data_IF_020762195643
#
_entry.id   IF_020762195643
#
_cell.length_a   1.000
_cell.length_b   1.000
_cell.length_c   1.000
_cell.angle_alpha   90.00
_cell.angle_beta   90.00
_cell.angle_gamma   90.00
#
_symmetry.space_group_name_H-M   'P 1'
#
loop_
_entity.id
_entity.type
_entity.pdbx_description
1 polymer ?
#
# COMPACT_ATOMS: atom_id res chain seq x y z
N UNK A 1 10.15 -1.15 -19.10
CA UNK A 1 9.89 -0.48 -17.54
C UNK A 1 11.24 -0.26 -17.41
N UNK A 2 11.22 1.21 -16.31
CA UNK A 2 12.63 1.57 -16.17
C UNK A 2 13.11 0.53 -14.71
N UNK A 3 14.18 0.10 -13.85
CA UNK A 3 13.95 -0.67 -12.85
C UNK A 3 13.48 -0.02 -11.77
N UNK A 4 12.91 -0.91 -10.84
CA UNK A 4 12.31 -0.24 -9.73
C UNK A 4 13.59 0.22 -8.79
N UNK A 5 13.13 1.08 -7.93
CA UNK A 5 13.91 0.84 -6.45
C UNK A 5 13.10 -0.09 -5.77
N UNK A 6 14.32 -0.75 -5.01
CA UNK A 6 14.09 -1.89 -3.99
C UNK A 6 14.62 -1.57 -2.34
N UNK A 7 13.85 -1.87 -1.49
CA UNK A 7 14.20 -1.52 -0.39
C UNK A 7 13.70 -3.11 0.80
N UNK A 8 14.28 -3.10 1.24
CA UNK A 8 14.43 -4.60 2.63
C UNK A 8 15.07 -5.58 1.47
N UNK A 9 14.32 -7.10 2.14
CA UNK A 9 14.42 -8.64 2.20
C UNK A 9 14.47 -8.69 0.45
N UNK A 10 15.00 -9.07 -0.64
CA UNK A 10 14.53 -9.86 -1.70
C UNK A 10 14.10 -11.05 -1.94
N UNK A 11 14.86 -12.04 -0.50
CA UNK A 11 15.06 -13.57 -0.34
C UNK A 11 13.90 -13.61 0.50
N UNK A 12 12.86 -12.54 1.39
CA UNK A 12 12.28 -12.94 2.19
C UNK A 12 10.82 -13.75 1.50
N UNK A 13 10.03 -14.63 2.02
CA UNK A 13 9.70 -15.99 1.88
C UNK A 13 8.39 -16.07 3.03
N UNK A 14 7.28 -17.13 2.49
CA UNK A 14 5.99 -17.32 3.16
C UNK A 14 5.24 -16.40 3.16
N UNK A 15 3.96 -16.76 4.23
CA UNK A 15 3.20 -15.50 4.25
C UNK A 15 3.44 -14.50 4.34
N UNK A 16 2.29 -13.47 3.84
CA UNK A 16 2.87 -11.76 3.71
C UNK A 16 1.36 -11.00 3.83
N UNK A 17 1.62 -9.95 3.85
CA UNK A 17 0.74 -8.68 4.15
C UNK A 17 0.95 -7.71 3.03
N UNK A 18 0.04 -7.24 2.38
CA UNK A 18 0.59 -6.57 1.52
C UNK A 18 0.01 -4.92 1.48
N UNK A 19 0.78 -3.65 0.90
CA UNK A 19 0.64 -2.55 1.07
C UNK A 19 0.73 -2.01 -0.34
N UNK A 20 -0.44 -1.34 -1.21
CA UNK A 20 -0.15 -0.93 -2.48
C UNK A 20 -0.66 0.72 -2.50
N UNK A 21 0.95 1.73 -2.71
CA UNK A 21 0.04 2.82 -2.94
C UNK A 21 0.14 2.94 -4.61
N UNK A 22 -1.15 3.60 -4.80
CA UNK A 22 -1.38 3.81 -6.42
C UNK A 22 -1.20 4.91 -6.72
N UNK A 23 0.28 5.57 -7.12
CA UNK A 23 0.57 6.60 -7.37
C UNK A 23 1.36 6.74 -8.66
N UNK A 24 0.99 7.47 -9.81
CA UNK A 24 1.74 7.30 -11.27
C UNK A 24 3.17 8.20 -11.27
N UNK A 25 3.76 8.19 -10.47
CA UNK A 25 4.81 8.84 -10.03
C UNK A 25 5.74 7.69 -9.85
N UNK A 26 5.24 7.35 -8.61
CA UNK A 26 6.04 5.92 -7.48
C UNK A 26 4.80 5.05 -7.41
N UNK A 27 4.50 4.38 -8.26
CA UNK A 27 3.88 2.74 -7.52
C UNK A 27 4.32 2.31 -6.86
N UNK A 28 3.97 1.68 -5.83
CA UNK A 28 4.80 1.37 -4.60
C UNK A 28 3.72 0.27 -4.17
N UNK A 29 4.41 -1.00 -3.82
CA UNK A 29 4.09 -1.91 -3.40
C UNK A 29 4.77 -2.31 -2.33
N UNK A 30 4.39 -2.84 -0.73
CA UNK A 30 5.06 -3.52 0.20
C UNK A 30 4.77 -4.60 0.23
N UNK A 31 5.06 -5.74 0.92
CA UNK A 31 5.38 -7.30 1.31
C UNK A 31 6.11 -7.25 2.79
N UNK A 32 4.94 -7.70 3.99
CA UNK A 32 5.72 -8.00 5.50
C UNK A 32 5.17 -9.32 5.95
N UNK A 33 6.02 -9.82 6.36
CA UNK A 33 5.61 -10.99 6.69
C UNK A 33 5.58 -10.34 8.34
N UNK A 34 5.05 -12.06 9.35
CA UNK A 34 4.57 -12.19 10.89
C UNK A 34 5.55 -11.73 11.74
N UNK A 35 6.97 -11.71 10.84
CA UNK A 35 8.68 -11.03 11.61
C UNK A 35 9.25 -10.35 11.59
N UNK A 36 8.21 -8.85 10.79
CA UNK A 36 8.69 -7.64 10.69
C UNK A 36 9.80 -7.96 9.16
N UNK A 37 10.14 -8.96 8.84
CA UNK A 37 10.95 -8.68 7.32
C UNK A 37 10.02 -7.96 6.26
N UNK A 38 10.27 -7.31 5.29
CA UNK A 38 9.47 -6.56 4.14
C UNK A 38 10.19 -7.08 3.18
N UNK A 39 9.51 -6.38 1.85
CA UNK A 39 10.37 -6.46 0.75
C UNK A 39 9.12 -5.07 0.15
N UNK A 40 10.17 -4.47 -0.34
CA UNK A 40 9.30 -3.03 -1.17
C UNK A 40 9.71 -2.55 -2.35
N UNK A 41 9.00 -2.62 -3.37
CA UNK A 41 9.15 -1.89 -4.62
C UNK A 41 8.40 -0.84 -5.28
N UNK A 42 9.08 0.18 -5.71
CA UNK A 42 8.73 1.31 -6.14
C UNK A 42 9.19 1.67 -7.61
N UNK A 43 7.77 1.91 -8.36
CA UNK A 43 7.58 2.26 -9.82
C UNK A 43 7.63 3.36 -10.44
N UNK A 44 8.16 3.96 -11.36
CA UNK A 44 7.64 4.68 -12.77
C UNK A 44 6.26 4.34 -13.24
N UNK A 45 4.84 4.38 -13.61
CA UNK A 45 4.38 3.71 -14.08
C UNK A 45 4.60 4.38 -15.62
N UNK A 46 4.89 3.83 -16.49
CA UNK A 46 5.28 4.23 -18.10
C UNK A 46 4.38 3.77 -18.93
N UNK A 47 3.74 4.52 -20.23
CA UNK A 47 2.96 4.32 -21.16
C UNK A 47 1.70 5.81 -20.63
N UNK A 48 1.14 5.61 -21.64
CA UNK A 48 0.32 6.44 -21.52
C UNK A 48 -1.89 5.71 -21.23
N UNK A 49 -2.82 6.05 -20.80
CA UNK A 49 -3.92 6.01 -20.95
C UNK A 49 -3.85 4.22 -20.99
N UNK A 50 -4.60 3.40 -21.91
CA UNK A 50 -4.78 2.17 -21.15
C UNK A 50 -3.81 1.57 -20.83
N UNK A 51 -2.45 1.46 -21.65
CA UNK A 51 -1.20 1.15 -22.22
C UNK A 51 -0.61 1.46 -20.42
N UNK A 52 -0.55 2.57 -20.21
CA UNK A 52 0.20 2.59 -18.38
C UNK A 52 -0.71 1.98 -17.38
N UNK A 53 -2.21 1.52 -17.82
CA UNK A 53 -3.56 0.89 -16.89
C UNK A 53 -3.24 -1.15 -17.38
N UNK A 54 -2.64 -1.15 -17.39
CA UNK A 54 -2.46 -2.63 -18.29
C UNK A 54 -0.89 -2.65 -17.36
N UNK A 55 0.61 -1.92 -17.76
CA UNK A 55 1.61 -2.20 -17.01
C UNK A 55 1.34 -1.99 -15.96
N UNK A 56 0.31 -1.39 -14.75
CA UNK A 56 0.25 -1.32 -13.51
C UNK A 56 -0.78 -2.61 -13.17
N UNK A 57 -1.30 -3.41 -14.09
CA UNK A 57 -1.65 -5.05 -14.11
C UNK A 57 -0.74 -5.85 -14.03
N UNK A 58 0.18 -5.78 -14.83
CA UNK A 58 1.29 -6.46 -14.69
C UNK A 58 2.27 -6.05 -13.79
N UNK A 59 2.40 -4.99 -12.93
CA UNK A 59 3.03 -4.91 -11.89
C UNK A 59 2.48 -5.66 -10.52
N UNK A 60 1.26 -5.36 -10.44
CA UNK A 60 0.70 -6.25 -9.45
C UNK A 60 0.46 -7.36 -9.44
N UNK A 61 -0.04 -8.09 -10.40
CA UNK A 61 0.61 -9.74 -10.34
C UNK A 61 1.74 -9.93 -10.79
N UNK A 62 3.30 -9.41 -11.07
CA UNK A 62 4.35 -10.35 -10.66
C UNK A 62 4.86 -10.04 -9.20
N UNK A 63 4.72 -8.78 -8.85
CA UNK A 63 4.97 -8.43 -7.10
C UNK A 63 4.06 -9.50 -6.56
N UNK A 64 2.67 -9.95 -6.38
CA UNK A 64 1.69 -10.52 -5.60
C UNK A 64 2.47 -12.27 -5.90
N UNK A 65 3.09 -12.53 -6.88
CA UNK A 65 3.17 -13.88 -7.56
C UNK A 65 4.20 -14.47 -6.68
N UNK A 66 5.17 -13.57 -6.30
CA UNK A 66 6.30 -13.37 -5.00
C UNK A 66 5.87 -14.12 -3.67
N UNK A 67 5.07 -14.45 -3.56
CA UNK A 67 4.34 -14.52 -2.19
C UNK A 67 3.24 -15.46 -1.72
N UNK A 68 2.88 -15.59 -0.44
CA UNK A 68 1.93 -16.41 -0.12
C UNK A 68 0.81 -14.92 0.67
N UNK A 69 0.31 -14.31 -0.24
CA UNK A 69 -0.16 -13.19 0.35
C UNK A 69 -1.43 -13.66 1.24
N UNK A 70 -2.32 -13.13 2.26
CA UNK A 70 -2.70 -12.92 3.17
C UNK A 70 -3.93 -12.02 3.08
N UNK A 71 -3.54 -11.10 3.23
CA UNK A 71 -4.48 -9.73 2.89
C UNK A 71 -3.71 -8.67 2.34
N UNK A 72 -4.85 -7.76 1.66
CA UNK A 72 -4.24 -6.75 1.14
C UNK A 72 -4.83 -5.23 1.48
N UNK A 73 -3.75 -4.62 1.55
CA UNK A 73 -5.07 -3.51 1.42
C UNK A 73 -4.28 -2.17 0.06
N UNK A 74 -4.66 -1.35 0.01
CA UNK A 74 -4.65 -0.06 -1.03
C UNK A 74 -5.12 1.48 -0.37
N UNK A 75 -4.02 2.48 -0.72
CA UNK A 75 -4.41 3.48 -0.56
C UNK A 75 -5.79 4.15 -1.39
N UNK A 76 -6.65 5.03 -1.15
CA UNK A 76 -7.61 5.68 -1.36
C UNK A 76 -7.30 6.58 -2.02
N UNK A 77 -8.13 7.23 -2.79
CA UNK A 77 -7.50 8.39 -3.34
C UNK A 77 -8.70 9.51 -2.77
N UNK A 78 -8.18 10.88 -2.54
CA UNK A 78 -9.37 11.90 -2.36
C UNK A 78 -10.07 12.47 -2.96
N UNK A 79 -11.27 12.76 -2.75
CA UNK A 79 -12.31 13.33 -3.86
C UNK A 79 -11.98 14.70 -3.54
N UNK A 80 -12.03 14.98 -5.27
CA UNK A 80 -12.14 16.72 -5.51
C UNK A 80 -10.65 17.18 -6.11
N UNK A 81 -9.28 15.91 -6.08
CA UNK A 81 -8.44 15.99 -6.23
C UNK A 81 -8.06 16.59 -8.17
N UNK A 82 -7.41 17.45 -8.55
CA UNK A 82 -7.58 17.11 -10.06
C UNK A 82 -6.80 16.08 -10.78
N UNK A 83 -6.79 14.96 -9.92
CA UNK A 83 -6.18 13.58 -10.53
C UNK A 83 -7.08 12.53 -9.89
N UNK A 84 -8.29 12.78 -9.39
CA UNK A 84 -9.02 11.44 -8.63
C UNK A 84 -9.78 11.14 -10.22
N UNK A 85 -10.04 11.38 -11.55
CA UNK A 85 -10.47 10.49 -12.38
C UNK A 85 -9.88 9.68 -12.56
N UNK A 86 -8.30 10.16 -12.70
CA UNK A 86 -7.14 8.94 -13.49
C UNK A 86 -6.80 8.27 -12.28
N UNK A 87 -6.73 8.56 -10.86
CA UNK A 87 -6.69 7.63 -9.92
C UNK A 87 -7.48 6.25 -9.61
N UNK A 88 -9.01 7.20 -9.88
CA UNK A 88 -9.92 6.22 -9.87
C UNK A 88 -9.57 5.20 -10.83
N UNK A 89 -9.52 5.27 -11.95
CA UNK A 89 -9.76 4.15 -12.68
C UNK A 89 -8.25 3.29 -12.49
N UNK A 90 -7.10 3.97 -11.95
CA UNK A 90 -5.79 2.90 -11.80
C UNK A 90 -6.34 2.12 -10.53
N UNK A 91 -7.25 2.82 -9.56
CA UNK A 91 -7.49 1.76 -8.29
C UNK A 91 -8.46 0.49 -8.81
N UNK A 92 -9.30 1.24 -10.13
CA UNK A 92 -10.24 0.20 -10.55
C UNK A 92 -9.46 -0.99 -11.19
N UNK A 93 -8.43 -0.65 -12.00
CA UNK A 93 -7.74 -1.53 -12.64
C UNK A 93 -6.88 -2.47 -11.64
N UNK A 94 -6.80 -1.80 -10.86
CA UNK A 94 -5.93 -2.46 -9.46
C UNK A 94 -6.79 -3.79 -8.39
N UNK A 95 -8.14 -3.04 -8.63
CA UNK A 95 -8.71 -4.06 -7.67
C UNK A 95 -9.33 -4.90 -8.36
N UNK A 96 -9.63 -4.95 -9.92
CA UNK A 96 -10.14 -5.61 -10.56
C UNK A 96 -8.87 -7.09 -11.24
N UNK A 97 -7.98 -6.40 -11.03
CA UNK A 97 -6.72 -7.49 -11.08
C UNK A 97 -7.03 -8.41 -9.65
N UNK A 98 -6.54 -7.61 -8.72
CA UNK A 98 -6.73 -8.89 -7.00
C UNK A 98 -8.12 -9.59 -7.17
N UNK A 99 -9.74 -9.09 -7.89
CA UNK A 99 -10.42 -9.76 -7.73
C UNK A 99 -10.56 -10.89 -8.57
N UNK A 100 -9.69 -10.64 -10.18
CA UNK A 100 -9.66 -11.70 -11.09
C UNK A 100 -8.40 -12.48 -10.82
N UNK A 101 -7.36 -12.82 -9.92
CA UNK A 101 -6.20 -12.86 -9.29
C UNK A 101 -6.81 -14.28 -8.03
N UNK A 102 -7.59 -13.73 -7.21
CA UNK A 102 -7.66 -13.88 -5.59
C UNK A 102 -8.84 -14.41 -5.51
N UNK A 103 -9.38 -15.97 -5.28
CA UNK A 103 -10.58 -16.59 -4.50
C UNK A 103 -10.76 -16.05 -2.98
N UNK A 104 -9.49 -15.87 -2.23
CA UNK A 104 -9.95 -15.93 -0.85
C UNK A 104 -9.81 -13.93 -0.23
N UNK A 105 -11.04 -13.90 0.11
CA UNK A 105 -11.71 -12.83 0.05
C UNK A 105 -11.17 -11.48 0.72
N UNK A 106 -10.16 -11.84 1.16
CA UNK A 106 -8.98 -10.30 2.03
C UNK A 106 -7.62 -10.15 1.01
N UNK A 107 -7.82 -11.06 -0.33
CA UNK A 107 -6.93 -10.80 -1.44
C UNK A 107 -7.62 -10.06 -2.43
N UNK A 108 -8.77 -10.33 -2.64
CA UNK A 108 -9.92 -10.34 -4.23
C UNK A 108 -10.59 -9.27 -3.72
N UNK A 109 -10.52 -8.54 -2.44
CA UNK A 109 -11.16 -6.92 -2.20
C UNK A 109 -10.21 -6.62 -0.89
N UNK A 110 -9.30 -5.60 -1.62
CA UNK A 110 -8.41 -5.14 -0.62
C UNK A 110 -9.11 -4.20 0.42
N UNK A 111 -8.45 -4.07 1.21
CA UNK A 111 -9.02 -2.98 2.45
C UNK A 111 -8.77 -1.47 1.77
N UNK A 112 -9.87 -0.66 1.37
CA UNK A 112 -9.36 0.62 0.65
C UNK A 112 -8.80 1.24 1.99
N UNK A 113 -7.88 2.18 2.15
CA UNK A 113 -7.79 3.27 3.12
C UNK A 113 -8.03 4.45 2.83
N UNK A 114 -8.47 5.53 3.43
CA UNK A 114 -8.48 7.08 3.34
C UNK A 114 -7.26 7.45 3.21
N UNK A 115 -6.54 8.31 2.84
CA UNK A 115 -5.17 9.06 2.96
C UNK A 115 -4.65 9.38 4.74
N UNK A 116 -6.33 9.99 4.87
CA UNK A 116 -5.78 10.58 6.67
C UNK A 116 -5.77 9.80 7.39
N UNK A 117 -6.72 8.39 7.01
CA UNK A 117 -6.25 7.13 7.94
C UNK A 117 -5.05 6.65 7.64
N UNK A 118 -4.50 6.49 6.60
CA UNK A 118 -3.20 6.29 6.30
C UNK A 118 -2.20 7.10 7.64
N UNK A 119 -2.11 8.55 7.08
CA UNK A 119 -1.53 9.43 8.00
C UNK A 119 -1.42 9.08 9.33
N UNK A 120 -2.74 8.97 10.05
CA UNK A 120 -3.59 9.17 11.49
C UNK A 120 -2.93 7.86 11.54
N UNK A 121 -2.50 6.18 11.18
CA UNK A 121 -1.77 5.07 11.23
C UNK A 121 -0.49 5.22 11.71
N UNK A 122 0.17 6.18 10.65
CA UNK A 122 1.61 6.02 10.52
C UNK A 122 1.97 7.17 11.83
N UNK A 123 1.78 8.09 11.49
CA UNK A 123 1.88 9.01 12.61
C UNK A 123 1.31 9.58 13.62
N UNK A 124 0.12 9.08 13.32
CA UNK A 124 -0.86 9.54 15.02
C UNK A 124 -1.62 11.06 14.68
N UNK A 125 -1.23 11.21 13.80
CA UNK A 125 -2.08 12.58 12.75
C UNK A 125 -3.00 12.61 11.81
N UNK A 126 -4.03 12.30 11.45
CA UNK A 126 -4.54 12.54 10.47
C UNK A 126 -4.64 13.80 9.07
N UNK A 127 -4.31 14.73 9.72
CA UNK A 127 -4.34 16.24 8.50
C UNK A 127 -2.87 17.19 9.26
N UNK A 128 -2.31 18.00 8.21
CA UNK A 128 -1.12 18.73 8.34
C UNK A 128 -0.30 17.68 8.53
N UNK A 129 0.01 16.77 7.96
CA UNK A 129 1.29 16.27 8.02
C UNK A 129 1.91 16.18 6.53
N UNK A 130 3.21 16.71 7.28
CA UNK A 130 4.46 16.37 5.32
C UNK A 130 4.90 15.24 5.18
N UNK A 131 5.55 14.62 3.99
CA UNK A 131 6.07 13.72 3.49
C UNK A 131 7.54 13.37 4.40
N UNK A 132 7.87 14.23 4.67
CA UNK A 132 9.06 14.07 5.78
C UNK A 132 8.66 12.87 7.04
N UNK A 133 7.60 13.96 7.49
CA UNK A 133 6.95 13.50 9.13
C UNK A 133 6.19 11.86 8.71
N UNK A 134 6.09 11.60 7.72
CA UNK A 134 5.86 10.05 7.38
C UNK A 134 7.43 9.25 7.33
N UNK A 135 8.34 9.62 6.76
CA UNK A 135 9.14 8.97 6.68
C UNK A 135 9.60 8.58 7.95
N UNK A 136 9.95 10.11 8.76
CA UNK A 136 10.44 10.00 10.04
C UNK A 136 9.70 9.30 11.19
N UNK A 137 8.59 8.83 10.80
CA UNK A 137 7.01 8.33 11.89
C UNK A 137 7.99 6.62 11.68
N UNK A 138 8.06 5.84 10.35
CA UNK A 138 8.47 4.73 10.04
C UNK A 138 9.23 4.57 10.70
N UNK A 139 10.60 5.49 10.70
CA UNK A 139 12.31 5.16 11.27
C UNK A 139 11.70 5.02 12.93
N UNK A 140 10.92 5.76 13.56
CA UNK A 140 11.03 5.94 14.87
C UNK A 140 10.32 5.23 15.20
N UNK A 141 8.99 4.43 14.42
CA UNK A 141 8.33 3.66 14.84
C UNK A 141 8.81 2.20 14.92
N UNK A 142 9.04 1.88 13.43
CA UNK A 142 9.69 0.42 13.18
C UNK A 142 10.66 0.28 12.67
N UNK A 143 12.06 1.19 12.74
CA UNK A 143 13.26 1.35 12.40
C UNK A 143 13.50 0.71 11.15
N UNK A 144 12.50 1.46 10.19
CA UNK A 144 13.71 0.93 9.05
C UNK A 144 13.09 2.53 8.18
N UNK A 145 14.13 2.34 7.75
CA UNK A 145 14.20 4.00 6.33
C UNK A 145 13.69 3.71 5.25
N UNK A 146 13.33 4.61 4.55
CA UNK A 146 13.12 4.71 3.30
C UNK A 146 13.35 6.41 2.55
N UNK A 147 13.84 6.08 1.99
CA UNK A 147 14.45 7.45 1.07
C UNK A 147 13.46 8.50 -0.46
N UNK A 148 11.97 7.22 -0.10
CA UNK A 148 10.22 7.32 -0.63
C UNK A 148 9.57 7.05 -0.64
N UNK A 149 8.30 8.51 -0.32
CA UNK A 149 7.19 8.71 0.42
C UNK A 149 6.16 7.84 0.36
N UNK A 150 6.17 7.12 -0.99
CA UNK A 150 5.13 6.05 -1.63
C UNK A 150 5.46 5.20 -0.89
N UNK A 151 7.15 4.35 -0.89
CA UNK A 151 7.51 3.37 -0.14
C UNK A 151 7.28 3.17 0.98
N UNK A 152 7.53 4.44 2.07
CA UNK A 152 6.78 4.40 3.27
C UNK A 152 5.09 4.57 3.50
N UNK A 153 4.56 4.84 2.42
CA UNK A 153 2.89 4.83 2.86
C UNK A 153 2.69 3.19 2.30
N UNK A 154 3.08 2.83 1.51
CA UNK A 154 3.35 1.05 1.26
C UNK A 154 2.98 0.44 2.14
N UNK A 155 4.35 1.03 3.00
CA UNK A 155 4.74 -0.27 3.99
C UNK A 155 4.04 0.17 5.22
N UNK A 156 3.27 1.22 5.67
CA UNK A 156 2.15 1.33 6.40
C UNK A 156 0.92 0.79 6.23
N UNK A 157 0.60 0.51 4.98
CA UNK A 157 -0.26 -0.07 4.39
C UNK A 157 -0.62 -1.64 4.81
N UNK A 158 0.48 -1.93 4.69
CA UNK A 158 1.31 -3.43 4.65
C UNK A 158 0.80 -3.23 6.18
N UNK A 159 1.63 -2.62 6.70
CA UNK A 159 1.59 -2.72 8.31
C UNK A 159 0.11 -2.95 8.99
N UNK A 160 -0.87 -2.22 8.93
CA UNK A 160 -1.95 -1.83 8.94
C UNK A 160 -2.94 -2.74 9.08
N UNK A 161 -3.00 -3.49 7.57
CA UNK A 161 -3.61 -4.94 7.23
C UNK A 161 -3.28 -5.91 7.82
N UNK A 162 -2.19 -6.23 8.21
CA UNK A 162 -1.04 -7.22 8.85
C UNK A 162 -2.11 -7.04 10.60
N UNK A 163 -2.51 -5.94 10.97
CA UNK A 163 -3.55 -6.08 12.35
C UNK A 163 -2.90 -6.36 13.68
N UNK A 164 -1.40 -5.63 13.68
CA UNK A 164 -0.23 -5.69 14.57
C UNK A 164 0.09 -4.63 15.12
N UNK A 165 -0.92 -3.77 15.80
CA UNK A 165 -0.94 -2.43 16.18
C UNK A 165 -0.55 -1.92 17.69
N UNK A 166 0.53 -1.21 17.94
CA UNK A 166 1.44 -0.84 18.80
C UNK A 166 0.82 0.25 19.58
N UNK A 167 -0.23 0.78 19.25
CA UNK A 167 -0.97 2.14 20.13
C UNK A 167 -2.20 2.21 19.54
N UNK A 168 -2.79 2.73 20.49
CA UNK A 168 -4.71 3.08 20.63
C UNK A 168 -5.01 3.26 19.28
N UNK A 169 -4.47 4.42 18.72
CA UNK A 169 -4.80 4.89 17.49
C UNK A 169 -4.36 4.36 16.25
N UNK A 170 -3.62 3.71 16.23
CA UNK A 170 -3.29 2.21 15.23
C UNK A 170 -4.54 1.62 14.86
N UNK A 171 -5.22 0.50 16.30
CA UNK A 171 -6.57 -0.05 16.60
C UNK A 171 -7.38 0.58 16.13
N UNK A 172 -7.27 1.90 16.31
CA UNK A 172 -8.82 2.63 15.99
C UNK A 172 -8.87 2.79 14.56
N UNK A 173 -7.65 3.21 13.84
CA UNK A 173 -7.69 3.17 12.41
C UNK A 173 -8.46 1.69 11.78
N UNK A 174 -7.57 0.65 12.49
CA UNK A 174 -8.19 -0.42 11.54
C UNK A 174 -9.51 -0.54 12.41
N UNK A 175 -9.74 -0.91 13.10
CA UNK A 175 -11.75 -0.96 13.62
C UNK A 175 -12.29 -0.41 12.90
N UNK A 176 -12.19 1.03 12.37
CA UNK A 176 -13.16 1.59 11.28
C UNK A 176 -12.52 1.22 10.16
N UNK A 177 -11.69 0.78 9.24
CA UNK A 177 -11.99 0.22 8.27
C UNK A 177 -12.46 -1.22 7.98
N UNK A 178 -12.76 -2.10 9.00
CA UNK A 178 -12.77 -3.67 9.31
C UNK A 178 -14.65 -3.69 9.37
N UNK A 179 -14.71 -2.65 10.33
CA UNK A 179 -16.34 -2.52 10.61
C UNK A 179 -16.85 -1.11 10.52
N UNK A 180 -17.08 -0.44 9.05
CA UNK A 180 -17.40 0.91 8.61
C UNK A 180 -18.91 0.92 8.81
N UNK A 181 -19.23 1.84 10.40
CA UNK A 181 -20.60 1.90 10.42
C UNK A 181 -21.27 1.52 11.95
N UNK A 182 -20.37 0.95 12.65
CA UNK A 182 -21.07 0.78 14.35
C UNK A 182 -20.60 2.20 14.91
#
# INVERSE_FOLDING_TARGET
MSKPKVFGDPLMRGPVYVGIDQSYSGFAMTAINDKDLYYTEVHKLEGNGVERLSNAQDLVINFVNKFKVKAIAMEGYAFGSQMANMLGELGGVVKLTLFTHYDEPNCAHPFVVPPTSLKKYITGKGTGVKKNQVLLSVYKKWDVEFTDDNAADSYGLARLVRNKHDFEYEKEVYDKLVSPGK
#
